data_IF_518710770074
#
_entry.id   IF_518710770074
#
_cell.length_a   1.000
_cell.length_b   1.000
_cell.length_c   1.000
_cell.angle_alpha   90.00
_cell.angle_beta   90.00
_cell.angle_gamma   90.00
#
_symmetry.space_group_name_H-M   'P 1'
#
loop_
_entity.id
_entity.type
_entity.pdbx_description
1 polymer ?
#
# COMPACT_ATOMS: atom_id res chain seq x y z
N UNK A 1 -93.32 -11.12 25.47
CA UNK A 1 -91.64 -10.48 25.95
C UNK A 1 -91.02 -11.42 25.39
N UNK A 2 -89.87 -11.10 24.71
CA UNK A 2 -88.97 -11.11 23.66
C UNK A 2 -87.34 -11.12 24.64
N UNK A 3 -86.94 -11.97 25.23
CA UNK A 3 -85.66 -11.66 25.47
C UNK A 3 -84.78 -11.58 24.26
N UNK A 4 -83.80 -10.65 23.72
CA UNK A 4 -82.67 -10.63 22.93
C UNK A 4 -81.64 -10.93 23.63
N UNK A 5 -80.82 -12.23 23.45
CA UNK A 5 -79.37 -12.55 23.95
C UNK A 5 -78.65 -12.09 22.92
N UNK A 6 -77.63 -11.11 23.85
CA UNK A 6 -76.48 -10.48 22.92
C UNK A 6 -75.55 -11.43 22.71
N UNK A 7 -75.15 -11.59 21.37
CA UNK A 7 -74.14 -12.51 20.89
C UNK A 7 -73.08 -11.78 21.10
N UNK A 8 -72.00 -11.94 22.02
CA UNK A 8 -70.76 -11.40 21.99
C UNK A 8 -69.67 -12.03 20.81
N UNK A 9 -69.63 -11.81 20.01
CA UNK A 9 -68.83 -12.46 18.87
C UNK A 9 -67.30 -11.72 19.04
N UNK A 10 -66.38 -12.42 19.22
CA UNK A 10 -64.92 -12.23 19.43
C UNK A 10 -64.54 -11.70 17.97
N UNK A 11 -64.72 -10.28 17.91
CA UNK A 11 -64.66 -10.05 16.46
C UNK A 11 -62.75 -10.56 15.97
N UNK A 12 -62.70 -10.11 14.67
CA UNK A 12 -61.29 -10.34 14.26
C UNK A 12 -60.67 -9.49 14.37
N UNK A 13 -60.65 -8.56 14.93
CA UNK A 13 -60.09 -6.94 15.12
C UNK A 13 -59.61 -7.12 16.95
N UNK A 14 -60.40 -7.97 17.68
CA UNK A 14 -59.23 -8.22 18.47
C UNK A 14 -58.47 -9.38 18.90
N UNK A 15 -58.90 -10.35 18.11
CA UNK A 15 -57.08 -11.20 17.46
C UNK A 15 -56.00 -10.63 17.13
N UNK A 16 -56.24 -9.22 16.49
CA UNK A 16 -55.27 -8.55 15.60
C UNK A 16 -54.40 -7.75 16.75
N UNK A 17 -55.25 -7.41 17.86
CA UNK A 17 -54.55 -6.73 19.53
C UNK A 17 -53.61 -8.06 20.02
N UNK A 18 -54.20 -8.78 20.03
CA UNK A 18 -53.15 -9.89 20.62
C UNK A 18 -52.00 -10.29 20.19
N UNK A 19 -51.54 -9.98 19.11
CA UNK A 19 -50.53 -10.42 18.22
C UNK A 19 -49.12 -10.21 18.29
N UNK A 20 -49.75 -8.50 18.44
CA UNK A 20 -48.97 -7.35 18.30
C UNK A 20 -47.51 -7.76 19.65
N UNK A 21 -48.44 -8.35 20.95
CA UNK A 21 -47.23 -8.51 22.05
C UNK A 21 -46.59 -10.22 21.69
N UNK A 22 -46.43 -11.04 20.95
CA UNK A 22 -45.93 -12.23 20.84
C UNK A 22 -45.23 -12.46 19.96
N UNK A 23 -44.37 -11.46 19.13
CA UNK A 23 -43.28 -11.48 18.56
C UNK A 23 -42.29 -11.96 18.92
N UNK A 24 -41.75 -13.20 19.14
CA UNK A 24 -40.39 -13.48 19.37
C UNK A 24 -39.10 -12.68 18.86
N UNK A 25 -38.74 -11.23 19.86
CA UNK A 25 -37.55 -10.64 18.95
C UNK A 25 -36.38 -12.02 19.00
N UNK A 26 -36.10 -12.29 17.95
CA UNK A 26 -35.36 -13.03 17.49
C UNK A 26 -33.84 -12.16 17.23
N UNK A 27 -32.92 -11.80 17.84
CA UNK A 27 -32.07 -11.05 17.85
C UNK A 27 -31.52 -11.86 16.48
N UNK A 28 -31.74 -10.90 15.41
CA UNK A 28 -30.88 -11.38 14.11
C UNK A 28 -29.69 -10.82 14.56
N UNK A 29 -28.72 -12.02 15.47
CA UNK A 29 -27.13 -11.84 15.12
C UNK A 29 -27.19 -11.70 13.42
N UNK A 30 -27.14 -10.81 12.74
CA UNK A 30 -26.36 -10.58 11.70
C UNK A 30 -25.04 -10.98 12.14
N UNK A 31 -24.51 -11.92 12.00
CA UNK A 31 -23.09 -12.12 11.83
C UNK A 31 -22.71 -10.56 10.76
N UNK A 32 -22.55 -9.80 11.81
CA UNK A 32 -21.77 -8.77 10.91
C UNK A 32 -20.60 -9.54 10.19
N UNK A 33 -20.56 -9.50 9.38
CA UNK A 33 -19.64 -10.00 8.47
C UNK A 33 -18.17 -10.14 8.94
N UNK A 34 -17.54 -10.62 9.68
CA UNK A 34 -16.06 -10.58 9.39
C UNK A 34 -15.61 -10.27 8.25
N UNK A 35 -16.07 -8.87 7.25
CA UNK A 35 -14.86 -8.71 6.89
C UNK A 35 -13.49 -8.72 7.50
N UNK A 36 -12.52 -9.97 7.08
CA UNK A 36 -11.31 -9.98 7.94
C UNK A 36 -10.65 -8.42 7.14
N UNK A 37 -10.88 -7.73 8.09
CA UNK A 37 -9.45 -6.64 8.25
C UNK A 37 -8.12 -7.11 7.70
N UNK A 38 -8.15 -7.64 7.02
CA UNK A 38 -6.88 -7.68 6.18
C UNK A 38 -6.20 -6.64 6.93
N UNK A 39 -5.20 -7.17 7.98
CA UNK A 39 -3.98 -6.64 8.70
C UNK A 39 -3.33 -4.95 7.59
N UNK A 40 -3.99 -4.34 7.48
CA UNK A 40 -3.57 -3.22 6.45
C UNK A 40 -2.56 -3.10 5.78
N UNK A 41 -1.93 -3.01 5.08
CA UNK A 41 -0.97 -2.66 4.03
C UNK A 41 0.25 -1.97 4.65
N UNK A 42 1.58 -1.95 4.05
CA UNK A 42 2.43 -0.89 4.72
C UNK A 42 1.64 0.31 3.86
N UNK A 43 2.65 1.24 4.28
CA UNK A 43 2.36 2.79 3.82
C UNK A 43 3.34 3.57 3.95
N UNK A 44 3.90 4.88 3.08
CA UNK A 44 5.57 5.21 2.96
C UNK A 44 5.21 6.54 2.47
N UNK A 45 5.86 7.37 2.62
CA UNK A 45 6.57 8.26 2.57
C UNK A 45 7.87 8.60 1.53
N UNK A 46 8.14 9.33 0.52
CA UNK A 46 9.03 9.85 -0.46
C UNK A 46 9.17 11.49 0.43
N UNK A 47 10.61 11.50 1.10
CA UNK A 47 10.54 12.70 1.70
C UNK A 47 11.62 13.78 0.84
N UNK A 48 12.39 13.27 0.24
CA UNK A 48 13.08 14.26 -0.47
C UNK A 48 14.01 13.12 -1.79
N UNK A 49 13.91 14.48 -2.57
CA UNK A 49 14.30 13.82 -4.23
C UNK A 49 15.66 14.52 -4.70
N UNK A 50 16.92 13.78 -5.12
CA UNK A 50 17.49 14.85 -5.11
C UNK A 50 18.10 14.02 -6.89
N UNK A 51 18.38 15.18 -7.90
CA UNK A 51 19.24 14.24 -9.00
C UNK A 51 20.79 14.56 -9.22
N UNK A 52 20.96 13.00 -9.52
CA UNK A 52 21.78 12.34 -10.17
C UNK A 52 23.38 12.90 -10.80
N UNK A 53 23.71 13.92 -11.27
CA UNK A 53 24.82 14.40 -12.21
C UNK A 53 25.71 13.51 -12.05
N UNK A 54 26.01 12.46 -13.70
CA UNK A 54 26.84 11.65 -13.91
C UNK A 54 26.90 10.63 -13.33
N UNK A 55 27.49 9.48 -13.70
CA UNK A 55 27.55 7.78 -13.30
C UNK A 55 28.44 7.90 -11.91
N UNK A 56 28.77 8.92 -11.17
CA UNK A 56 29.94 9.10 -9.65
C UNK A 56 29.54 7.97 -8.47
N UNK A 57 28.29 7.93 -8.62
CA UNK A 57 28.03 7.14 -7.59
C UNK A 57 27.43 5.31 -7.70
N UNK A 58 28.14 5.16 -9.56
CA UNK A 58 27.62 3.85 -9.78
C UNK A 58 28.32 2.77 -9.07
N UNK A 59 29.51 3.14 -9.21
CA UNK A 59 30.75 2.47 -8.66
C UNK A 59 30.84 1.82 -6.94
N UNK A 60 30.12 2.96 -6.07
CA UNK A 60 30.37 2.99 -5.02
C UNK A 60 28.71 2.25 -4.76
N UNK A 61 27.98 2.66 -5.57
CA UNK A 61 26.38 2.49 -4.82
C UNK A 61 25.69 1.55 -5.70
N UNK A 62 26.29 1.19 -6.91
CA UNK A 62 25.46 0.58 -8.15
C UNK A 62 24.24 1.63 -8.58
N UNK A 63 24.43 3.17 -8.08
CA UNK A 63 23.19 3.80 -8.28
C UNK A 63 24.11 4.84 -9.93
N UNK A 64 22.88 4.25 -11.07
CA UNK A 64 23.36 5.09 -12.18
C UNK A 64 22.56 6.49 -12.25
N UNK A 65 23.10 7.18 -13.14
CA UNK A 65 23.15 8.65 -14.05
C UNK A 65 20.51 8.70 -13.89
N UNK A 66 20.47 9.63 -12.85
CA UNK A 66 19.19 9.96 -12.98
C UNK A 66 19.10 10.41 -11.82
N UNK A 67 18.21 9.99 -10.92
CA UNK A 67 17.32 10.69 -9.71
C UNK A 67 17.41 9.95 -8.33
N UNK A 68 17.37 10.41 -7.32
CA UNK A 68 17.49 9.49 -6.12
C UNK A 68 16.77 10.04 -5.50
N UNK A 69 15.66 9.14 -4.85
CA UNK A 69 14.61 9.70 -3.79
C UNK A 69 15.08 8.81 -2.25
N UNK A 70 14.47 9.27 -1.04
CA UNK A 70 15.09 9.32 0.11
C UNK A 70 12.91 8.69 0.74
N UNK A 71 13.19 7.15 0.41
CA UNK A 71 11.79 6.61 1.28
C UNK A 71 11.52 5.45 2.59
N UNK A 72 10.59 6.40 3.00
CA UNK A 72 10.24 6.13 4.78
C UNK A 72 9.07 5.10 4.42
N UNK A 73 9.20 3.61 4.62
CA UNK A 73 8.58 2.46 4.52
C UNK A 73 7.64 2.52 6.04
N UNK A 74 6.56 2.18 6.43
CA UNK A 74 6.40 1.99 7.70
C UNK A 74 4.92 0.99 7.64
N UNK A 75 5.03 0.29 8.61
CA UNK A 75 4.12 -1.13 8.88
C UNK A 75 3.64 -0.79 9.98
N UNK A 76 1.94 -0.22 9.67
CA UNK A 76 0.89 0.14 10.57
C UNK A 76 0.77 -0.93 11.63
N UNK A 77 0.87 -2.38 10.90
CA UNK A 77 0.14 -3.66 11.66
C UNK A 77 1.00 -4.11 12.92
N UNK A 78 0.37 -5.65 13.81
CA UNK A 78 0.49 -5.85 14.30
C UNK A 78 1.95 -7.05 14.41
N UNK A 79 1.94 -7.33 12.75
CA UNK A 79 2.67 -8.63 11.93
C UNK A 79 3.61 -7.70 11.21
N UNK A 80 4.54 -8.70 11.07
CA UNK A 80 5.72 -8.57 9.87
C UNK A 80 5.35 -8.65 8.95
N UNK A 81 6.05 -7.22 8.26
CA UNK A 81 5.26 -7.42 6.58
C UNK A 81 7.18 -7.72 5.68
N UNK A 82 6.78 -8.01 4.68
CA UNK A 82 8.00 -7.93 3.87
C UNK A 82 7.55 -6.95 2.27
N UNK A 83 8.00 -5.73 2.11
CA UNK A 83 8.79 -5.18 1.12
C UNK A 83 9.80 -5.84 -0.11
N UNK A 84 8.61 -6.38 -2.05
CA UNK A 84 9.68 -6.94 -2.45
C UNK A 84 10.26 -5.51 -3.63
N UNK A 85 11.78 -5.10 -2.88
CA UNK A 85 11.91 -4.04 -3.78
C UNK A 85 13.18 -4.41 -4.96
N UNK A 86 13.49 -5.77 -5.39
CA UNK A 86 14.37 -6.20 -6.37
C UNK A 86 13.46 -6.40 -7.33
N UNK A 87 14.28 -6.00 -8.39
CA UNK A 87 13.47 -6.94 -9.78
C UNK A 87 13.83 -7.96 -9.95
N UNK A 88 12.62 -8.88 -10.26
CA UNK A 88 12.20 -9.99 -10.68
C UNK A 88 11.53 -10.46 -11.75
N UNK A 89 10.93 -9.42 -12.38
CA UNK A 89 10.38 -9.31 -13.42
C UNK A 89 8.92 -9.44 -13.80
N UNK A 90 8.28 -9.25 -12.47
CA UNK A 90 6.78 -9.67 -12.21
C UNK A 90 6.06 -8.94 -10.74
N UNK A 91 7.31 -8.53 -10.10
CA UNK A 91 6.75 -7.95 -8.83
C UNK A 91 7.45 -6.70 -8.98
N UNK A 92 8.41 -6.40 -10.02
CA UNK A 92 9.22 -4.97 -9.70
C UNK A 92 8.73 -3.69 -9.45
N UNK A 93 9.02 -3.34 -8.70
CA UNK A 93 8.69 -1.85 -7.99
C UNK A 93 8.81 -0.85 -9.32
N UNK A 94 7.97 0.01 -9.40
CA UNK A 94 7.70 1.14 -10.46
C UNK A 94 7.31 2.47 -10.55
N UNK A 95 8.02 3.43 -11.07
CA UNK A 95 7.11 4.54 -11.15
C UNK A 95 6.20 4.95 -12.09
N UNK A 96 4.90 5.63 -11.52
CA UNK A 96 3.88 6.10 -12.05
C UNK A 96 3.88 7.53 -12.26
N UNK A 97 4.57 8.02 -13.11
CA UNK A 97 4.81 9.80 -13.52
C UNK A 97 3.92 10.70 -13.99
N UNK A 98 3.61 11.85 -13.92
CA UNK A 98 2.87 12.56 -14.99
C UNK A 98 3.60 13.70 -14.80
N UNK A 99 4.55 13.80 -14.62
CA UNK A 99 6.10 14.73 -14.43
C UNK A 99 6.45 14.85 -16.48
N UNK A 100 7.10 15.73 -17.01
CA UNK A 100 7.84 15.24 -18.38
C UNK A 100 8.74 14.45 -18.33
N UNK A 101 9.80 13.90 -17.23
CA UNK A 101 10.60 13.50 -17.03
C UNK A 101 9.76 11.73 -16.81
N UNK A 102 10.97 10.78 -17.60
CA UNK A 102 10.45 9.39 -16.91
C UNK A 102 11.47 9.07 -15.48
N UNK A 103 10.31 8.30 -14.74
CA UNK A 103 11.49 7.61 -13.94
C UNK A 103 11.29 5.90 -13.75
N UNK A 104 12.16 5.21 -14.19
CA UNK A 104 12.53 4.09 -14.16
C UNK A 104 13.23 3.38 -12.99
N UNK A 105 12.38 2.72 -12.11
CA UNK A 105 12.95 2.22 -10.81
C UNK A 105 14.62 1.42 -11.04
N UNK A 106 15.89 1.42 -10.67
CA UNK A 106 17.07 0.68 -10.97
C UNK A 106 17.46 0.08 -10.26
N UNK A 107 17.42 0.50 -8.33
CA UNK A 107 18.07 0.07 -7.34
C UNK A 107 17.81 0.50 -6.23
N UNK A 108 17.70 -0.07 -4.75
CA UNK A 108 17.46 1.11 -3.71
C UNK A 108 18.86 0.16 -2.75
N UNK A 109 18.83 0.50 -1.83
CA UNK A 109 19.47 0.29 -0.16
C UNK A 109 19.73 0.82 0.62
N UNK A 110 19.56 0.26 1.76
CA UNK A 110 19.06 0.88 2.90
C UNK A 110 19.47 1.90 3.24
N UNK A 111 18.97 2.91 3.92
CA UNK A 111 19.47 3.54 4.71
C UNK A 111 19.27 4.35 5.97
N UNK A 112 20.24 4.16 6.97
CA UNK A 112 20.48 4.19 8.32
C UNK A 112 21.17 5.03 8.97
N UNK A 113 20.65 6.33 9.51
CA UNK A 113 21.27 7.11 10.38
C UNK A 113 22.08 8.43 9.27
N UNK A 114 21.56 8.60 7.72
CA UNK A 114 22.08 9.72 7.29
C UNK A 114 23.47 9.34 6.30
N UNK A 115 23.11 7.77 6.25
CA UNK A 115 24.30 6.91 5.16
C UNK A 115 23.24 5.40 4.90
N UNK A 116 24.24 5.79 3.32
CA UNK A 116 23.66 4.77 2.42
C UNK A 116 24.53 3.32 2.83
N UNK A 117 23.39 2.64 3.27
CA UNK A 117 24.21 1.22 3.45
C UNK A 117 24.41 -0.02 2.54
N UNK A 118 24.21 -0.93 2.67
CA UNK A 118 24.21 -2.51 1.89
C UNK A 118 22.84 -2.22 0.71
N UNK A 119 22.65 -3.22 -0.35
CA UNK A 119 21.99 -3.81 -1.19
C UNK A 119 20.90 -3.84 -0.15
N UNK A 120 19.76 -3.84 -0.86
CA UNK A 120 18.49 -4.48 -0.38
C UNK A 120 18.40 -6.03 -0.44
N UNK A 121 17.99 -6.98 0.23
CA UNK A 121 17.52 -7.79 0.02
C UNK A 121 16.30 -8.27 -1.29
N UNK A 122 16.05 -9.68 -1.39
CA UNK A 122 14.85 -9.71 -2.17
C UNK A 122 13.25 -9.78 -1.65
N UNK A 123 13.73 -9.75 -0.15
CA UNK A 123 12.55 -9.12 0.97
C UNK A 123 12.94 -8.56 2.21
N UNK A 124 12.36 -7.52 1.84
CA UNK A 124 12.61 -6.77 2.97
C UNK A 124 11.54 -6.55 4.36
N UNK A 125 12.31 -6.56 5.43
CA UNK A 125 11.61 -6.76 6.53
C UNK A 125 11.16 -5.59 7.19
N UNK A 126 9.63 -5.19 7.34
CA UNK A 126 9.29 -4.62 7.67
C UNK A 126 8.76 -4.51 9.51
N UNK A 127 9.46 -4.18 10.38
CA UNK A 127 8.87 -4.97 11.56
C UNK A 127 7.32 -4.70 12.00
N UNK A 128 6.74 -5.38 12.77
CA UNK A 128 5.40 -4.90 12.84
C UNK A 128 5.67 -3.60 13.74
N UNK A 129 4.24 -2.41 13.69
CA UNK A 129 4.69 -1.23 14.13
C UNK A 129 6.08 -0.49 13.98
N UNK A 130 6.51 -1.17 13.07
CA UNK A 130 8.06 -0.31 12.94
C UNK A 130 7.94 0.65 11.44
N UNK A 131 9.64 0.81 11.42
CA UNK A 131 9.52 1.43 10.09
C UNK A 131 11.06 1.44 9.52
N UNK A 132 11.51 1.33 8.06
CA UNK A 132 12.22 1.69 7.24
C UNK A 132 12.39 2.29 6.56
N UNK A 133 13.90 3.03 6.10
CA UNK A 133 14.60 3.59 5.32
C UNK A 133 14.93 3.18 4.19
N UNK A 134 15.02 3.31 3.14
CA UNK A 134 15.42 2.94 1.96
C UNK A 134 16.18 4.43 0.94
N UNK A 135 16.64 4.05 0.27
CA UNK A 135 17.24 5.09 -0.90
C UNK A 135 16.93 4.66 -2.35
N UNK A 136 16.44 4.97 -2.78
CA UNK A 136 15.45 4.81 -4.54
C UNK A 136 16.54 5.40 -5.44
N UNK A 137 17.44 4.11 -6.02
CA UNK A 137 17.85 5.01 -7.39
C UNK A 137 16.95 4.82 -8.82
N UNK A 138 15.91 5.93 -9.24
CA UNK A 138 15.72 5.58 -10.04
C UNK A 138 16.37 6.48 -11.67
N UNK A 139 16.71 5.38 -12.24
CA UNK A 139 17.53 6.07 -13.21
C UNK A 139 17.91 4.78 -14.55
N UNK A 140 17.32 5.39 -15.66
CA UNK A 140 17.62 4.41 -17.27
C UNK A 140 17.00 5.47 -18.32
N UNK A 141 17.14 7.24 -18.00
CA UNK A 141 16.65 7.94 -18.88
C UNK A 141 17.91 8.61 -19.71
N UNK A 142 19.25 8.28 -19.06
CA UNK A 142 20.69 9.13 -19.77
C UNK A 142 20.40 10.66 -19.39
N UNK A 143 19.61 11.17 -18.54
CA UNK A 143 19.23 12.92 -18.53
C UNK A 143 19.20 12.88 -16.79
N UNK A 144 18.92 13.84 -16.44
CA UNK A 144 19.11 14.31 -14.86
C UNK A 144 18.72 15.44 -15.09
N UNK A 145 17.94 16.31 -15.62
CA UNK A 145 17.62 17.89 -15.47
C UNK A 145 16.86 17.58 -14.07
N UNK A 146 17.35 19.06 -13.83
CA UNK A 146 16.77 20.11 -12.68
C UNK A 146 15.54 20.00 -12.94
N UNK A 147 14.64 19.50 -12.40
CA UNK A 147 12.67 19.38 -12.73
C UNK A 147 11.94 19.13 -11.94
N UNK A 148 10.91 18.99 -11.67
CA UNK A 148 9.74 18.84 -11.14
C UNK A 148 9.27 17.28 -11.48
N UNK A 149 9.09 16.92 -9.95
CA UNK A 149 8.73 15.67 -10.14
C UNK A 149 7.13 14.91 -9.22
N UNK A 150 6.40 14.70 -9.93
CA UNK A 150 4.91 13.83 -9.73
C UNK A 150 4.53 12.89 -10.35
N UNK A 151 4.28 12.07 -9.30
CA UNK A 151 4.02 10.55 -9.21
C UNK A 151 4.07 9.77 -8.22
N UNK A 152 4.09 8.60 -8.31
CA UNK A 152 4.11 7.57 -6.95
C UNK A 152 5.05 6.34 -7.41
N UNK A 153 5.84 6.22 -6.41
CA UNK A 153 6.56 4.71 -6.60
C UNK A 153 5.48 3.55 -6.17
N UNK A 154 5.33 2.56 -6.45
CA UNK A 154 4.32 1.24 -6.46
C UNK A 154 5.67 0.32 -5.88
N UNK A 155 5.26 -1.10 -4.96
CA UNK A 155 5.90 -1.60 -4.29
C UNK A 155 5.11 -2.70 -4.31
N UNK A 156 5.62 -4.14 -4.94
CA UNK A 156 5.10 -5.28 -4.05
C UNK A 156 4.92 -5.38 -2.61
N UNK A 157 4.04 -6.25 -2.03
CA UNK A 157 4.02 -6.60 -0.59
C UNK A 157 3.69 -7.76 -0.32
N UNK A 158 3.78 -8.25 0.81
CA UNK A 158 3.34 -9.15 1.36
C UNK A 158 3.49 -9.97 2.89
N UNK A 159 2.77 -10.76 3.59
CA UNK A 159 3.47 -11.54 4.64
C UNK A 159 4.58 -12.63 4.95
N UNK A 160 5.39 -12.95 4.11
CA UNK A 160 5.76 -13.84 3.53
C UNK A 160 7.04 -13.64 2.95
N UNK A 161 8.66 -14.08 3.59
CA UNK A 161 9.87 -13.64 2.72
C UNK A 161 9.79 -14.41 1.59
N UNK A 162 8.87 -15.45 1.18
CA UNK A 162 9.30 -15.73 -0.28
C UNK A 162 8.29 -14.78 -1.45
N UNK A 163 8.95 -13.96 -2.14
CA UNK A 163 8.17 -12.90 -3.08
C UNK A 163 6.81 -14.15 -3.84
N UNK A 164 5.58 -13.50 -4.30
CA UNK A 164 4.98 -13.94 -4.86
C UNK A 164 4.08 -15.12 -3.99
N UNK A 165 4.53 -15.31 -2.99
CA UNK A 165 3.49 -16.49 -1.97
C UNK A 165 2.81 -16.36 -1.11
N UNK A 166 2.33 -14.97 -0.66
CA UNK A 166 1.43 -14.56 0.22
C UNK A 166 0.32 -14.87 -0.38
N UNK A 167 -0.69 -15.46 0.11
CA UNK A 167 -1.81 -16.17 0.24
C UNK A 167 -2.94 -15.11 0.05
N UNK A 168 -2.52 -14.32 0.84
CA UNK A 168 -3.90 -13.34 1.85
C UNK A 168 -4.19 -12.23 0.94
N UNK A 169 -2.24 -11.65 0.41
CA UNK A 169 -2.35 -10.03 -0.63
C UNK A 169 -1.87 -10.69 -1.78
N UNK A 170 -2.65 -11.33 -3.11
CA UNK A 170 -2.75 -11.62 -4.36
C UNK A 170 -2.27 -10.43 -5.02
N UNK A 171 -0.66 -10.40 -5.84
CA UNK A 171 -0.28 -9.79 -6.58
C UNK A 171 -1.24 -9.40 -8.04
N UNK A 172 -2.80 -9.10 -7.88
CA UNK A 172 -3.25 -9.03 -9.26
C UNK A 172 -3.43 -7.43 -9.54
N UNK A 173 -3.13 -6.92 -10.72
CA UNK A 173 -2.51 -8.09 -11.68
C UNK A 173 -0.81 -7.72 -11.55
N UNK A 174 -0.56 -8.97 -12.20
CA UNK A 174 0.96 -8.79 -11.71
C UNK A 174 1.49 -9.01 -13.84
N UNK A 175 2.56 -8.87 -14.38
CA UNK A 175 3.29 -7.19 -13.63
C UNK A 175 1.99 -6.53 -13.42
N UNK A 176 2.41 -5.50 -12.33
CA UNK A 176 1.47 -4.35 -12.10
C UNK A 176 0.58 -3.46 -13.35
N UNK A 177 -0.43 -2.61 -13.13
CA UNK A 177 -0.72 -2.13 -14.19
C UNK A 177 -0.81 -0.39 -13.20
N UNK A 178 -1.99 0.15 -13.95
CA UNK A 178 -2.13 1.36 -13.27
C UNK A 178 -3.67 1.69 -13.11
N UNK A 179 -4.39 1.29 -12.18
CA UNK A 179 -3.95 0.72 -10.53
C UNK A 179 -3.14 -0.41 -10.83
N UNK A 180 -2.22 -0.43 -9.48
CA UNK A 180 -1.91 -1.92 -9.64
C UNK A 180 -2.88 -2.72 -8.99
N UNK A 181 -3.70 -2.57 -7.95
CA UNK A 181 -4.60 -3.53 -7.39
C UNK A 181 -3.95 -4.20 -6.27
N UNK A 182 -4.25 -5.31 -5.80
CA UNK A 182 -4.02 -5.87 -4.77
C UNK A 182 -2.67 -6.71 -4.71
N UNK A 183 -1.93 -6.73 -3.16
CA UNK A 183 -0.43 -7.10 -3.13
C UNK A 183 0.31 -6.23 -3.32
N UNK A 184 -0.07 -5.00 -3.56
CA UNK A 184 1.05 -3.43 -4.16
C UNK A 184 0.23 -1.98 -3.00
N UNK A 185 1.89 -1.45 -2.60
CA UNK A 185 0.91 -0.13 -1.79
C UNK A 185 2.01 0.48 -2.54
N UNK A 186 1.28 2.04 -3.27
CA UNK A 186 1.95 3.01 -3.44
C UNK A 186 2.21 4.08 -2.55
N UNK A 187 3.06 5.02 -2.84
CA UNK A 187 3.69 6.34 -2.32
C UNK A 187 3.89 7.31 -2.87
N UNK A 188 2.89 8.15 -2.90
CA UNK A 188 2.77 9.66 -4.26
C UNK A 188 3.82 10.61 -3.44
N UNK A 189 4.09 11.08 -4.59
CA UNK A 189 5.15 12.33 -4.01
C UNK A 189 4.89 13.31 -5.72
N UNK A 190 5.53 14.50 -4.80
CA UNK A 190 5.34 15.89 -5.67
C UNK A 190 6.47 16.93 -4.88
N UNK A 191 7.43 16.79 -6.07
CA UNK A 191 9.02 17.77 -6.00
C UNK A 191 8.26 18.99 -6.77
N UNK A 192 8.73 20.13 -6.24
CA UNK A 192 8.59 21.10 -7.54
C UNK A 192 10.31 21.23 -8.07
N UNK A 193 11.11 21.02 -7.40
CA UNK A 193 12.59 20.40 -7.80
C UNK A 193 13.25 19.63 -7.51
N UNK A 194 14.35 19.08 -8.64
CA UNK A 194 15.19 17.69 -8.12
C UNK A 194 16.69 17.95 -8.10
N UNK A 195 16.98 18.85 -7.13
CA UNK A 195 18.30 19.43 -6.47
C UNK A 195 19.76 18.35 -7.09
N UNK A 196 20.87 19.02 -7.20
CA UNK A 196 21.68 17.74 -7.14
C UNK A 196 22.36 17.07 -5.89
N UNK A 197 21.97 15.36 -5.91
CA UNK A 197 22.48 15.12 -4.54
C UNK A 197 23.50 15.74 -4.08
N UNK A 198 23.64 15.53 -2.65
CA UNK A 198 25.11 16.06 -2.15
C UNK A 198 25.21 14.27 -1.61
N UNK A 199 27.07 13.85 -2.22
CA UNK A 199 27.40 12.78 -1.66
C UNK A 199 26.24 11.34 -2.28
N UNK A 200 25.90 11.41 -3.06
CA UNK A 200 24.81 10.60 -4.00
C UNK A 200 23.52 10.73 -2.84
N UNK A 201 23.45 10.77 -2.09
CA UNK A 201 21.87 11.22 -1.06
C UNK A 201 21.09 12.21 -1.70
N UNK A 202 19.70 12.30 -1.29
CA UNK A 202 18.94 14.09 -1.57
C UNK A 202 19.27 14.80 -0.53
#
# INVERSE_FOLDING_TARGET
MTEQREDRRVSRRTIAKGAAWAIPAVPLVVATPAYATSAGGPNGVITNACKQPGASCQNQYGFVKGYTFLVTINNPTAINLYVYPTVDGTLDPFFAVTSSVPFAYSTARLYTGGAIGTPLPAALLVPAGGSVQIIVNAGTNSNSANTDAVGRLVMAWGHTVVQGADPDHPYTPAPPTNPPGEGWFTMPFSFASTPPCTNCQP
#
